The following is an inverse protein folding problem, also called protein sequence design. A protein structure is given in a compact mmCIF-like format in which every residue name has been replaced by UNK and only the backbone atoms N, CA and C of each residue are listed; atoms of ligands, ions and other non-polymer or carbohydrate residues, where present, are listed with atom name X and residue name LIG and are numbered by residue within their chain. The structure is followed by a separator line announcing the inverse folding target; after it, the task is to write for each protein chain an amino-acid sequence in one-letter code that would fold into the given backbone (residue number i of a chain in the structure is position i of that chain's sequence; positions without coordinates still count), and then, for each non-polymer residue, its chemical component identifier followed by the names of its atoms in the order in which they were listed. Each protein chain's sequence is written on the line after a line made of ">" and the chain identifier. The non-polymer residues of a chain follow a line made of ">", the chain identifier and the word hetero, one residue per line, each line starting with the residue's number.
data_IF_910398272055
#
_entry.id   IF_910398272055
#
_cell.length_a   1.000
_cell.length_b   1.000
_cell.length_c   1.000
_cell.angle_alpha   90.00
_cell.angle_beta   90.00
_cell.angle_gamma   90.00
#
_symmetry.space_group_name_H-M   'P 1'
#
loop_
_entity.id
_entity.type
_entity.pdbx_description
1 polymer ?
#
# COMPACT_ATOMS: atom_id res chain seq x y z
N UNK A 1 -12.90 13.90 3.85
CA UNK A 1 -11.41 13.42 4.58
C UNK A 1 -10.30 14.16 4.24
N UNK A 2 -9.10 14.69 5.00
CA UNK A 2 -8.10 15.60 4.29
C UNK A 2 -7.32 14.61 3.68
N UNK A 3 -6.18 15.50 3.01
CA UNK A 3 -4.99 14.51 1.98
C UNK A 3 -3.88 13.69 2.74
N UNK A 4 -4.08 14.10 4.17
CA UNK A 4 -2.90 12.68 4.67
C UNK A 4 -4.04 11.54 4.92
N UNK A 5 -5.43 12.01 5.70
CA UNK A 5 -5.81 10.47 5.81
C UNK A 5 -6.29 9.92 4.19
N UNK A 6 -6.23 10.76 3.20
CA UNK A 6 -6.77 9.96 1.77
C UNK A 6 -5.68 9.25 1.21
N UNK A 7 -4.23 9.64 1.90
CA UNK A 7 -2.97 9.43 1.30
C UNK A 7 -2.64 7.87 2.01
N UNK A 8 -2.91 8.28 3.26
CA UNK A 8 -2.75 6.39 4.60
C UNK A 8 -4.02 5.70 3.49
N UNK A 9 -4.88 6.07 3.30
CA UNK A 9 -6.20 5.07 2.63
C UNK A 9 -5.62 4.73 1.65
N UNK A 10 -4.69 5.27 0.32
CA UNK A 10 -4.77 4.88 -0.79
C UNK A 10 -3.32 3.96 -0.78
N UNK A 11 -2.38 4.33 0.60
CA UNK A 11 -1.09 3.55 0.94
C UNK A 11 -1.85 2.16 1.02
N UNK A 12 -2.46 2.15 2.13
CA UNK A 12 -3.60 0.67 2.54
C UNK A 12 -3.55 -0.01 1.31
N UNK A 13 -4.58 0.27 0.44
CA UNK A 13 -5.27 0.22 -1.01
C UNK A 13 -4.20 -0.80 -1.95
N UNK A 14 -3.45 0.04 -2.38
CA UNK A 14 -1.98 -0.04 -3.19
C UNK A 14 -1.54 -1.57 -2.59
N UNK A 15 -1.02 -1.07 -1.21
CA UNK A 15 -0.24 -2.43 -1.01
C UNK A 15 -0.73 -3.45 -0.29
N UNK A 16 -1.98 -3.65 0.34
CA UNK A 16 -2.74 -5.05 -0.07
C UNK A 16 -3.15 -5.28 -1.07
N UNK A 17 -3.34 -4.94 -2.41
CA UNK A 17 -3.71 -5.47 -3.90
C UNK A 17 -2.43 -5.75 -4.29
N UNK A 18 -1.08 -5.46 -3.71
CA UNK A 18 0.17 -5.91 -4.20
C UNK A 18 0.23 -7.17 -3.31
N UNK A 19 0.07 -6.90 -2.26
CA UNK A 19 0.65 -8.07 -1.26
C UNK A 19 0.36 -9.29 -1.93
N UNK A 20 -1.22 -9.23 -2.09
CA UNK A 20 -2.00 -10.29 -2.42
C UNK A 20 -1.47 -11.24 -3.84
N UNK A 21 -1.50 -10.28 -5.09
CA UNK A 21 -0.89 -10.31 -6.14
C UNK A 21 0.90 -11.07 -6.14
N UNK A 22 1.54 -10.96 -5.34
CA UNK A 22 3.12 -11.13 -4.67
C UNK A 22 3.27 -12.66 -5.15
N UNK A 23 4.44 -12.99 -5.88
CA UNK A 23 5.10 -12.65 -6.77
C UNK A 23 5.16 -11.77 -7.86
N UNK A 24 3.94 -12.18 -8.42
CA UNK A 24 3.14 -11.79 -10.06
C UNK A 24 3.23 -10.42 -10.09
N UNK A 25 3.59 -9.68 -11.17
CA UNK A 25 3.62 -8.57 -11.47
C UNK A 25 1.85 -8.37 -12.28
N UNK A 26 1.47 -6.93 -11.87
CA UNK A 26 -0.01 -7.14 -12.10
C UNK A 26 -0.68 -5.79 -12.42
N UNK A 27 -1.31 -5.24 -13.10
CA UNK A 27 -2.22 -4.52 -13.57
C UNK A 27 -2.87 -3.92 -12.72
N UNK A 28 -2.69 -2.70 -12.24
CA UNK A 28 -3.72 -1.87 -11.23
C UNK A 28 -4.16 -0.79 -12.42
N UNK A 29 -5.47 -1.02 -11.71
CA UNK A 29 -6.96 0.25 -12.67
C UNK A 29 -7.25 0.93 -11.56
N UNK A 30 -7.16 1.93 -10.95
CA UNK A 30 -7.89 2.64 -9.63
C UNK A 30 -8.92 2.67 -10.23
N UNK A 31 -10.05 2.68 -10.90
CA UNK A 31 -11.50 2.66 -10.90
C UNK A 31 -11.58 1.09 -11.20
N UNK A 32 -11.13 0.38 -12.11
CA UNK A 32 -11.90 -1.13 -11.39
C UNK A 32 -11.61 -1.38 -10.17
N UNK A 33 -10.67 -1.47 -9.78
CA UNK A 33 -10.05 -1.99 -8.15
C UNK A 33 -10.58 -1.53 -7.35
N UNK A 34 -10.54 0.19 -6.78
CA UNK A 34 -10.78 0.74 -5.87
C UNK A 34 -11.51 1.33 -5.54
N UNK A 35 -13.02 1.44 -7.10
CA UNK A 35 -13.81 2.72 -7.16
C UNK A 35 -13.33 3.74 -7.44
N UNK A 36 -14.37 4.52 -6.93
CA UNK A 36 -14.36 6.07 -7.08
C UNK A 36 -13.31 6.40 -6.11
N UNK A 37 -11.79 6.92 -6.89
CA UNK A 37 -10.95 7.71 -6.09
C UNK A 37 -10.55 9.20 -6.48
N UNK A 38 -9.64 9.44 -5.77
CA UNK A 38 -8.96 10.78 -6.30
C UNK A 38 -8.17 10.53 -6.98
N UNK A 39 -8.18 10.65 -8.44
CA UNK A 39 -6.97 10.21 -9.47
C UNK A 39 -5.32 10.65 -9.44
N UNK A 40 -5.73 12.26 -9.07
CA UNK A 40 -4.06 12.62 -9.04
C UNK A 40 -3.44 12.44 -7.59
N UNK A 41 -4.56 11.81 -6.59
CA UNK A 41 -3.63 11.68 -5.33
C UNK A 41 -3.41 10.54 -5.53
N UNK A 42 -4.59 9.60 -5.78
CA UNK A 42 -4.15 8.11 -5.96
C UNK A 42 -2.34 7.91 -6.70
N UNK A 43 -2.63 8.85 -7.83
CA UNK A 43 -0.99 8.58 -8.61
C UNK A 43 -0.16 8.83 -8.13
N UNK A 44 -0.09 10.29 -7.10
CA UNK A 44 0.87 10.95 -6.24
C UNK A 44 1.21 9.96 -4.91
N UNK A 45 0.42 9.31 -4.93
CA UNK A 45 0.61 8.25 -4.08
C UNK A 45 1.21 6.88 -4.10
N UNK A 46 1.26 6.44 -5.66
CA UNK A 46 1.68 5.41 -5.88
C UNK A 46 3.33 5.87 -6.69
N UNK A 47 3.44 7.25 -6.87
CA UNK A 47 4.82 7.91 -7.11
C UNK A 47 5.75 7.84 -5.90
N UNK A 48 4.89 8.08 -4.74
CA UNK A 48 5.73 8.32 -3.52
C UNK A 48 6.26 6.92 -2.89
N UNK A 49 5.24 5.86 -3.26
CA UNK A 49 5.35 4.51 -3.07
C UNK A 49 6.75 3.88 -3.09
N UNK A 50 7.05 4.28 -4.52
CA UNK A 50 8.16 3.82 -5.92
C UNK A 50 9.30 4.58 -5.50
N UNK A 51 9.55 5.99 -4.93
CA UNK A 51 10.20 6.93 -4.84
C UNK A 51 10.81 5.88 -3.41
N UNK A 52 9.99 6.01 -2.47
CA UNK A 52 10.35 5.57 -1.24
C UNK A 52 11.17 3.64 -1.51
N UNK A 53 10.88 3.77 -2.55
CA UNK A 53 11.42 2.06 -2.38
C UNK A 53 10.44 0.88 -2.59
N UNK A 54 9.50 1.11 -1.82
CA UNK A 54 8.40 -0.08 -1.72
C UNK A 54 7.92 -0.74 -2.61
N UNK A 55 7.50 0.03 -3.45
CA UNK A 55 6.92 -0.69 -5.23
C UNK A 55 7.47 -0.19 -6.29
N UNK A 56 7.77 -1.07 -7.03
CA UNK A 56 7.85 -0.58 -8.39
C UNK A 56 6.90 -0.82 -9.79
N UNK A 57 6.86 0.11 -10.73
CA UNK A 57 5.81 -0.37 -11.61
C UNK A 57 5.71 0.66 -12.96
N UNK A 58 5.67 0.23 -13.74
CA UNK A 58 5.66 1.30 -15.24
C UNK A 58 4.32 2.02 -15.53
N UNK A 59 4.62 3.34 -16.20
CA UNK A 59 3.00 3.73 -16.14
C UNK A 59 3.15 4.94 -17.83
N UNK A 60 2.11 4.86 -18.43
CA UNK A 60 2.01 5.55 -19.58
C UNK A 60 1.43 7.47 -19.43
N UNK A 61 1.08 8.23 -20.07
CA UNK A 61 1.03 9.28 -19.97
C UNK A 61 -0.63 9.30 -20.22
N UNK A 62 -1.65 9.55 -19.66
CA UNK A 62 -2.64 9.60 -19.45
C UNK A 62 -3.40 8.19 -19.63
N UNK A 63 -3.24 7.70 -18.98
CA UNK A 63 -3.70 6.20 -18.08
C UNK A 63 -4.32 6.27 -16.76
N UNK A 64 -5.45 5.87 -16.74
CA UNK A 64 -5.87 5.77 -15.23
C UNK A 64 -5.37 4.42 -14.73
N UNK A 65 -4.38 3.56 -15.25
CA UNK A 65 -3.68 2.38 -14.24
C UNK A 65 -2.25 2.45 -14.59
N UNK A 66 -1.85 1.43 -13.32
CA UNK A 66 -0.42 1.28 -14.14
C UNK A 66 -0.29 -0.28 -14.38
N UNK A 67 0.78 -0.68 -15.09
CA UNK A 67 1.31 -2.00 -15.31
C UNK A 67 2.74 -2.47 -14.54
N UNK A 68 2.99 -3.98 -14.97
CA UNK A 68 4.33 -4.56 -14.42
C UNK A 68 4.41 -3.99 -12.69
N UNK A 69 3.29 -3.89 -11.61
CA UNK A 69 3.05 -3.36 -10.46
C UNK A 69 3.75 -4.39 -9.45
N UNK A 70 4.13 -4.13 -8.75
CA UNK A 70 5.32 -5.56 -8.06
C UNK A 70 5.32 -4.48 -6.29
N UNK A 71 5.67 -5.26 -5.10
CA UNK A 71 6.42 -5.18 -4.48
C UNK A 71 7.71 -5.17 -4.42
N UNK A 72 8.58 -4.03 -4.14
CA UNK A 72 10.09 -4.32 -3.82
C UNK A 72 10.67 -5.19 -2.70
N UNK A 73 11.36 -5.52 -3.12
CA UNK A 73 11.95 -6.32 -1.58
C UNK A 73 12.07 -5.85 -0.19
N UNK A 74 11.92 -4.63 -0.40
CA UNK A 74 12.01 -3.63 0.66
C UNK A 74 10.41 -3.50 1.28
N UNK A 75 9.38 -3.20 0.47
CA UNK A 75 8.08 -3.52 0.42
C UNK A 75 8.08 -4.94 0.75
N UNK A 76 8.12 -5.50 0.49
CA UNK A 76 7.65 -7.35 1.08
C UNK A 76 8.12 -7.25 2.58
N UNK A 77 9.26 -6.99 2.40
CA UNK A 77 10.01 -7.19 4.05
C UNK A 77 9.42 -6.09 4.96
N UNK A 78 8.63 -4.95 4.46
CA UNK A 78 7.97 -4.20 5.58
C UNK A 78 6.68 -5.26 6.06
N UNK A 79 6.13 -5.52 5.05
CA UNK A 79 4.68 -6.28 4.85
C UNK A 79 4.51 -7.78 5.95
N UNK A 80 5.86 -8.26 6.00
CA UNK A 80 6.18 -9.34 6.20
C UNK A 80 6.17 -8.73 8.16
N UNK A 81 6.61 -7.71 8.21
CA UNK A 81 6.58 -7.55 10.02
C UNK A 81 5.52 -7.88 10.69
N UNK A 82 5.29 -7.66 12.14
CA UNK A 82 4.56 -7.95 12.86
C UNK A 82 4.11 -6.56 13.61
N UNK A 83 2.61 -5.86 13.54
CA UNK A 83 3.11 -4.71 14.29
C UNK A 83 2.79 -5.10 15.72
N UNK A 84 3.49 -4.22 16.88
CA UNK A 84 3.22 -4.87 18.42
C UNK A 84 1.80 -4.13 18.73
N UNK A 85 1.29 -3.20 18.09
CA UNK A 85 -0.32 -3.01 18.61
C UNK A 85 -1.39 -3.69 18.22
N UNK A 86 -1.13 -5.15 17.52
CA UNK A 86 -1.67 -6.12 17.53
C UNK A 86 -1.64 -7.14 18.11
N UNK A 87 -2.99 -7.77 18.95
CA UNK A 87 -2.90 -8.79 19.73
C UNK A 87 -2.60 -10.17 18.30
N UNK A 88 -3.03 -9.83 17.71
CA UNK A 88 -3.06 -11.07 16.69
C UNK A 88 -1.69 -10.96 16.12
N UNK A 89 -1.01 -12.76 15.35
CA UNK A 89 0.23 -12.69 15.64
C UNK A 89 0.22 -12.78 13.85
N UNK A 90 -0.84 -11.64 13.08
CA UNK A 90 -0.73 -11.14 11.51
C UNK A 90 0.10 -10.61 11.32
N UNK A 91 0.97 -10.58 10.34
CA UNK A 91 1.85 -9.39 9.78
C UNK A 91 1.13 -8.37 9.26
N UNK A 92 1.59 -7.05 8.93
CA UNK A 92 1.15 -6.16 8.43
C UNK A 92 0.25 -6.45 6.76
N UNK A 93 1.07 -7.15 5.75
CA UNK A 93 0.65 -7.40 4.46
C UNK A 93 -0.55 -8.33 4.58
N UNK A 94 -0.88 -9.45 5.71
CA UNK A 94 -2.42 -10.13 6.09
C UNK A 94 -3.08 -9.07 6.76
N UNK A 95 -3.14 -8.14 7.58
CA UNK A 95 -3.86 -7.74 8.21
C UNK A 95 -4.05 -6.25 7.26
N UNK A 96 -3.45 -5.97 6.42
CA UNK A 96 -4.07 -5.01 5.56
C UNK A 96 -5.06 -5.58 4.24
N UNK A 97 -4.76 -6.86 3.98
CA UNK A 97 -5.81 -7.71 2.90
C UNK A 97 -6.83 -7.99 3.62
N UNK A 98 -6.83 -8.47 4.87
CA UNK A 98 -8.47 -8.71 5.49
C UNK A 98 -9.02 -7.10 5.90
N UNK A 99 -8.39 -6.32 6.06
CA UNK A 99 -9.20 -5.09 6.08
C UNK A 99 -9.52 -4.73 4.86
N UNK A 100 -9.25 -4.59 3.57
CA UNK A 100 -9.77 -4.17 2.25
C UNK A 100 -10.51 -5.34 1.58
N UNK A 101 -10.69 -6.87 1.97
CA UNK A 101 -11.44 -7.49 1.73
C UNK A 101 -13.06 -7.44 2.51
N UNK A 102 -12.56 -6.54 3.64
CA UNK A 102 -14.03 -6.64 4.32
C UNK A 102 -14.46 -4.97 4.37
N UNK A 103 -13.62 -4.28 3.45
CA UNK A 103 -14.19 -3.01 2.40
C UNK A 103 -14.15 -2.01 3.91
N UNK A 104 -13.55 -2.34 4.67
CA UNK A 104 -13.61 -1.17 6.27
C UNK A 104 -12.46 0.41 5.81
N UNK A 105 -12.73 0.68 5.26
CA UNK A 105 -11.78 2.35 4.71
C UNK A 105 -10.61 2.42 5.90
N UNK A 106 -11.50 2.90 7.20
CA UNK A 106 -11.20 3.26 8.53
C UNK A 106 -10.05 2.52 8.84
N UNK A 107 -10.19 0.95 8.88
CA UNK A 107 -9.56 0.10 9.49
C UNK A 107 -8.30 0.22 8.27
N UNK A 108 -8.41 0.08 7.01
CA UNK A 108 -7.26 -0.01 6.36
C UNK A 108 -6.22 1.50 6.33
N UNK A 109 -6.91 2.69 6.23
CA UNK A 109 -6.16 3.94 6.62
C UNK A 109 -5.31 4.01 8.07
N UNK A 110 -6.20 3.63 9.23
CA UNK A 110 -5.24 3.46 10.36
C UNK A 110 -4.13 2.38 10.10
N UNK A 111 -4.64 1.56 9.73
CA UNK A 111 -3.33 0.25 9.51
C UNK A 111 -2.01 0.95 8.49
N UNK A 112 -2.18 1.77 7.59
CA UNK A 112 -1.64 2.06 6.76
C UNK A 112 -0.70 3.10 7.85
N UNK A 113 -1.19 4.24 8.30
CA UNK A 113 -0.71 4.67 8.96
C UNK A 113 0.34 4.18 10.36
N UNK A 114 0.03 3.32 10.90
CA UNK A 114 0.89 2.58 11.94
C UNK A 114 1.82 1.72 10.90
N UNK A 115 1.21 1.34 9.36
CA UNK A 115 2.53 0.85 9.08
C UNK A 115 4.03 1.98 8.44
N UNK A 116 3.34 2.85 8.02
CA UNK A 116 4.07 4.25 7.49
C UNK A 116 5.02 4.42 8.79
N UNK A 117 4.39 4.60 9.85
CA UNK A 117 4.90 4.96 11.40
C UNK A 117 6.36 4.04 11.98
N UNK A 118 6.07 3.13 12.04
CA UNK A 118 6.65 1.56 12.01
C UNK A 118 8.13 1.21 10.97
N UNK A 119 7.61 1.60 9.73
CA UNK A 119 8.61 2.06 8.68
C UNK A 119 9.93 2.82 8.72
N UNK A 120 9.84 3.77 9.84
CA UNK A 120 10.87 4.94 10.24
C UNK A 120 11.53 3.99 10.94
N UNK A 121 11.56 3.36 12.00
CA UNK A 121 12.49 2.89 12.72
C UNK A 121 12.82 1.58 11.98
N UNK A 122 11.72 0.58 11.23
CA UNK A 122 12.56 -0.62 10.40
C UNK A 122 13.59 -0.15 9.88
N UNK A 123 13.35 0.76 8.54
CA UNK A 123 14.25 1.40 7.70
C UNK A 123 15.50 1.97 8.18
N UNK A 124 15.48 2.69 9.46
CA UNK A 124 17.07 3.24 10.31
C UNK A 124 17.69 2.00 11.01
N UNK A 125 17.06 0.82 10.74
CA UNK A 125 17.76 -0.58 11.39
C UNK A 125 18.71 -1.27 10.23
N UNK A 126 18.32 -0.92 8.81
CA UNK A 126 18.51 -1.56 7.87
C UNK A 126 19.79 -0.84 7.34
N UNK A 127 19.97 0.33 7.92
CA UNK A 127 21.08 0.94 7.43
C UNK A 127 21.97 1.49 8.67
#
# INVERSE_FOLDING_TARGET
>A
MDNIKTFDLYVGKILAFLYKEFPCKCELNYKSDFGEVNAKIMFATLIWLKDSGFIDFESTINDDFIYNAILSPKGLELLKQKPQSLEQKKSFGEWLSECASSGKDELIRRSASELLHYSLGFLAKLF
#
